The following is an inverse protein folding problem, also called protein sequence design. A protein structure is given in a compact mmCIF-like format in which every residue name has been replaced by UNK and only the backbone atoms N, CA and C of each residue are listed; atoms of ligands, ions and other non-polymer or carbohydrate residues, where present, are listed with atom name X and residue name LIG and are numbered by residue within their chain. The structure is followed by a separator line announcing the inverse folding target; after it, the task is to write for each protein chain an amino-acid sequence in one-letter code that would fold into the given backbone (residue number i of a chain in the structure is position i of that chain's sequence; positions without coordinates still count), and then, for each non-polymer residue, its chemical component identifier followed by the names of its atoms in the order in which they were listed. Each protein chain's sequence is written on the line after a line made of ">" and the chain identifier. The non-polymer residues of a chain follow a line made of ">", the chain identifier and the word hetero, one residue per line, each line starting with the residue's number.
data_IF_027795782533
#
_entry.id   IF_027795782533
#
_cell.length_a   1.000
_cell.length_b   1.000
_cell.length_c   1.000
_cell.angle_alpha   90.00
_cell.angle_beta   90.00
_cell.angle_gamma   90.00
#
_symmetry.space_group_name_H-M   'P 1'
#
loop_
_entity.id
_entity.type
_entity.pdbx_description
1 polymer ?
#
# COMPACT_ATOMS: atom_id res chain seq x y z
N UNK A 1 -7.20 -25.28 28.83
CA UNK A 1 -5.63 -25.52 27.80
C UNK A 1 -6.20 -24.01 27.06
N UNK A 2 -4.81 -23.34 26.72
CA UNK A 2 -5.36 -22.02 26.06
C UNK A 2 -5.30 -21.66 24.39
N UNK A 3 -6.32 -21.24 23.84
CA UNK A 3 -6.56 -21.67 22.65
C UNK A 3 -5.20 -21.53 21.89
N UNK A 4 -4.83 -22.40 20.55
CA UNK A 4 -3.60 -22.08 20.05
C UNK A 4 -3.49 -20.63 19.21
N UNK A 5 -2.24 -20.34 19.18
CA UNK A 5 -2.05 -18.64 18.75
C UNK A 5 -2.53 -18.93 17.42
N UNK A 6 -3.08 -18.00 16.52
CA UNK A 6 -3.30 -17.97 15.00
C UNK A 6 -1.74 -17.66 14.38
N UNK A 7 -1.78 -18.36 13.36
CA UNK A 7 -0.84 -18.24 12.54
C UNK A 7 -0.95 -17.04 11.98
N UNK A 8 -1.95 -16.40 11.56
CA UNK A 8 -2.05 -15.68 10.58
C UNK A 8 -2.96 -14.05 11.12
N UNK A 9 -2.12 -13.19 11.03
CA UNK A 9 -2.78 -11.64 11.22
C UNK A 9 -3.14 -10.92 10.43
N UNK A 10 -4.10 -9.73 10.39
CA UNK A 10 -4.48 -9.38 9.32
C UNK A 10 -4.66 -7.60 9.89
N UNK A 11 -3.64 -6.52 9.61
CA UNK A 11 -4.21 -5.54 10.16
C UNK A 11 -3.69 -4.62 8.84
N UNK A 12 -4.64 -3.35 8.55
CA UNK A 12 -4.71 -2.97 7.09
C UNK A 12 -4.83 -1.41 7.82
N UNK A 13 -4.02 -0.65 7.16
CA UNK A 13 -4.29 0.62 7.95
C UNK A 13 -3.73 1.70 6.24
N UNK A 14 -3.98 2.36 6.47
CA UNK A 14 -3.83 3.55 5.36
C UNK A 14 -2.65 4.37 5.89
N UNK A 15 -1.65 4.47 4.34
CA UNK A 15 -0.60 5.65 4.43
C UNK A 15 -0.54 6.69 4.04
N UNK A 16 -0.33 7.84 5.01
CA UNK A 16 -0.22 9.25 4.15
C UNK A 16 0.64 10.12 4.18
N UNK A 17 1.50 10.76 3.30
CA UNK A 17 2.48 11.43 3.43
C UNK A 17 1.95 12.86 4.46
N UNK A 18 0.82 13.06 4.38
CA UNK A 18 0.67 14.62 5.33
C UNK A 18 0.34 13.65 6.88
N UNK A 19 0.53 13.04 6.99
CA UNK A 19 0.26 12.34 8.76
C UNK A 19 1.41 12.84 9.52
N UNK A 20 2.72 13.20 9.22
CA UNK A 20 3.85 14.16 9.97
C UNK A 20 3.81 15.28 9.32
N UNK A 21 2.80 16.07 8.45
CA UNK A 21 3.12 17.42 8.37
C UNK A 21 1.71 18.36 8.55
N UNK A 22 1.95 19.55 9.20
CA UNK A 22 1.23 20.69 9.48
C UNK A 22 -0.50 20.26 8.75
N UNK A 23 -1.09 20.03 9.45
CA UNK A 23 -2.74 20.59 8.83
C UNK A 23 -3.85 19.68 9.68
N UNK A 24 -4.18 18.44 10.24
CA UNK A 24 -5.02 18.23 11.09
C UNK A 24 -5.06 18.92 12.30
N UNK A 25 -6.55 18.90 12.66
CA UNK A 25 -6.64 19.55 14.34
C UNK A 25 -6.03 18.46 15.06
N UNK A 26 -5.57 19.32 16.89
CA UNK A 26 -4.71 18.25 17.47
C UNK A 26 -5.92 17.03 18.08
N UNK A 27 -7.20 17.39 18.38
CA UNK A 27 -8.15 17.05 18.29
C UNK A 27 -7.94 15.42 17.47
N UNK A 28 -8.56 15.16 16.14
CA UNK A 28 -8.09 14.55 15.04
C UNK A 28 -6.72 13.70 15.01
N UNK A 29 -5.42 14.45 15.44
CA UNK A 29 -4.25 13.57 15.42
C UNK A 29 -4.24 13.21 17.25
N UNK A 30 -4.84 13.44 17.93
CA UNK A 30 -5.11 12.33 19.04
C UNK A 30 -5.78 11.26 18.80
N UNK A 31 -7.23 10.94 18.11
CA UNK A 31 -7.85 10.34 17.54
C UNK A 31 -7.25 8.87 16.42
N UNK A 32 -6.18 9.94 15.34
CA UNK A 32 -5.66 8.75 15.05
C UNK A 32 -3.97 8.22 16.00
N UNK A 33 -3.59 8.58 16.84
CA UNK A 33 -3.04 8.35 17.63
C UNK A 33 -3.07 7.12 17.95
N UNK A 34 -4.06 7.58 18.83
CA UNK A 34 -5.24 6.78 19.70
C UNK A 34 -5.15 5.15 18.87
N UNK A 35 -6.02 5.48 17.32
CA UNK A 35 -6.02 4.20 16.90
C UNK A 35 -4.78 3.31 16.26
N UNK A 36 -3.74 4.63 15.98
CA UNK A 36 -2.16 4.11 15.75
C UNK A 36 -1.99 3.09 17.26
N UNK A 37 -1.82 3.39 18.46
CA UNK A 37 -1.40 2.71 19.51
C UNK A 37 -1.97 1.29 19.52
N UNK A 38 -3.78 1.55 19.29
CA UNK A 38 -4.17 -0.31 18.99
C UNK A 38 -3.67 -0.88 18.28
N UNK A 39 -3.30 -0.67 16.69
CA UNK A 39 -2.73 -1.54 15.82
C UNK A 39 -1.13 -2.14 16.58
N UNK A 40 -0.61 -0.91 16.88
CA UNK A 40 0.74 -1.39 17.54
C UNK A 40 0.58 -2.59 18.72
N UNK A 41 -0.19 -1.88 19.43
CA UNK A 41 -0.43 -3.35 20.65
C UNK A 41 -1.08 -4.49 20.19
N UNK A 42 -1.78 -4.26 19.36
CA UNK A 42 -2.49 -5.01 18.54
C UNK A 42 -1.37 -6.59 17.77
N UNK A 43 -0.47 -5.54 17.03
CA UNK A 43 0.77 -6.43 16.34
C UNK A 43 1.90 -6.66 17.46
N UNK A 44 2.17 -6.04 18.20
CA UNK A 44 3.13 -6.50 20.09
C UNK A 44 2.37 -7.95 20.39
N UNK A 45 1.28 -8.08 20.46
CA UNK A 45 0.74 -8.83 21.32
C UNK A 45 0.89 -10.20 20.57
N UNK A 46 0.67 -10.10 19.19
CA UNK A 46 0.75 -10.97 18.17
C UNK A 46 1.98 -12.11 17.82
N UNK A 47 3.14 -10.88 17.95
CA UNK A 47 4.60 -10.98 17.57
C UNK A 47 5.15 -11.81 16.50
N UNK A 48 5.18 -10.95 15.34
CA UNK A 48 5.13 -11.67 13.90
C UNK A 48 6.79 -12.32 13.76
N UNK A 49 6.60 -13.32 13.71
CA UNK A 49 8.21 -13.71 13.23
C UNK A 49 8.00 -13.15 11.14
N UNK A 50 7.27 -13.32 10.73
CA UNK A 50 6.96 -12.56 9.11
C UNK A 50 6.15 -11.60 9.18
N UNK A 51 6.48 -10.58 8.44
CA UNK A 51 5.47 -9.31 7.97
C UNK A 51 5.48 -9.81 6.20
N UNK A 52 4.38 -10.15 5.89
CA UNK A 52 3.88 -9.44 4.43
C UNK A 52 2.95 -8.73 4.20
N UNK A 53 3.38 -7.36 3.13
CA UNK A 53 2.91 -6.23 2.90
C UNK A 53 2.40 -5.88 1.57
N UNK A 54 1.19 -5.57 1.57
CA UNK A 54 0.45 -5.29 0.55
C UNK A 54 0.64 -3.61 0.09
N UNK A 55 1.62 -2.92 -0.71
CA UNK A 55 1.13 -1.65 -1.14
C UNK A 55 1.02 -1.60 -2.65
N UNK A 56 0.90 -0.22 -3.08
CA UNK A 56 0.95 0.53 -3.85
C UNK A 56 1.96 1.31 -3.88
N UNK A 57 2.73 1.60 -5.35
CA UNK A 57 3.87 2.51 -5.62
C UNK A 57 3.59 4.13 -6.47
N UNK A 58 3.92 4.79 -6.10
CA UNK A 58 3.78 6.23 -6.49
C UNK A 58 4.43 6.70 -7.14
N UNK A 59 4.98 5.92 -8.10
CA UNK A 59 6.22 6.07 -9.09
C UNK A 59 7.63 6.63 -8.61
N UNK A 60 8.12 5.42 -7.79
CA UNK A 60 9.11 5.81 -7.04
C UNK A 60 10.04 4.32 -7.41
N UNK A 61 9.25 3.17 -7.47
CA UNK A 61 10.21 1.99 -7.86
C UNK A 61 9.25 1.31 -8.77
N UNK A 62 8.19 1.66 -9.62
CA UNK A 62 7.94 1.30 -10.50
C UNK A 62 7.29 2.42 -11.71
N UNK A 63 7.53 2.03 -12.58
CA UNK A 63 7.18 3.04 -14.02
C UNK A 63 6.65 2.55 -15.05
N UNK A 64 6.22 3.27 -16.17
CA UNK A 64 5.45 2.77 -17.56
C UNK A 64 6.60 2.19 -18.49
N UNK A 65 8.00 2.40 -18.07
CA UNK A 65 8.91 1.50 -18.87
C UNK A 65 8.47 0.23 -18.63
N UNK A 66 7.93 -0.53 -17.64
CA UNK A 66 7.29 -1.65 -17.41
C UNK A 66 6.80 -1.78 -16.15
N UNK A 67 4.96 -2.03 -16.50
CA UNK A 67 4.57 -1.24 -15.40
C UNK A 67 3.97 -2.62 -15.10
N UNK A 68 4.58 -3.56 -13.98
CA UNK A 68 3.86 -4.95 -13.65
C UNK A 68 2.43 -4.60 -13.24
N UNK A 69 1.41 -5.51 -12.87
CA UNK A 69 0.34 -5.68 -12.27
C UNK A 69 0.41 -6.15 -10.91
N UNK A 70 1.39 -7.29 -10.47
CA UNK A 70 2.00 -7.58 -9.27
C UNK A 70 3.30 -7.76 -9.45
N UNK A 71 3.58 -7.65 -8.28
CA UNK A 71 5.48 -8.05 -8.30
C UNK A 71 5.78 -7.84 -6.60
N UNK A 72 6.70 -9.40 -6.54
CA UNK A 72 6.84 -9.64 -4.92
C UNK A 72 8.29 -9.22 -5.10
N UNK A 73 8.77 -8.55 -4.07
CA UNK A 73 10.19 -8.06 -3.86
C UNK A 73 10.93 -9.35 -2.95
N UNK A 74 11.92 -10.03 -3.52
CA UNK A 74 13.16 -11.25 -3.17
C UNK A 74 14.19 -10.19 -2.75
N UNK A 75 14.44 -9.10 -2.45
CA UNK A 75 15.13 -7.86 -1.91
C UNK A 75 14.34 -6.57 -1.73
N UNK A 76 14.20 -5.66 -1.40
CA UNK A 76 13.56 -4.32 -1.37
C UNK A 76 14.49 -3.06 -0.60
N UNK A 77 14.55 -2.30 -1.00
CA UNK A 77 15.09 -0.42 -0.74
C UNK A 77 14.24 0.10 -0.22
N UNK A 78 13.76 0.67 0.60
CA UNK A 78 12.91 1.91 0.75
C UNK A 78 13.82 3.37 0.58
N UNK A 79 13.01 4.01 -0.17
CA UNK A 79 13.58 5.11 -0.68
C UNK A 79 13.62 6.81 -0.18
N UNK A 80 13.13 6.24 1.39
CA UNK A 80 13.21 7.85 1.98
C UNK A 80 12.05 8.93 1.73
N UNK A 81 11.35 8.92 0.72
CA UNK A 81 10.22 9.51 0.89
C UNK A 81 9.54 10.17 1.78
N UNK A 82 9.10 11.27 1.71
CA UNK A 82 8.53 11.93 3.11
C UNK A 82 8.80 11.96 4.29
N UNK A 83 10.20 11.26 4.20
CA UNK A 83 11.03 11.50 5.82
C UNK A 83 10.87 10.27 6.04
N UNK A 84 10.18 9.11 5.72
CA UNK A 84 10.65 7.33 5.93
C UNK A 84 11.80 6.78 5.74
N UNK A 85 11.89 5.81 6.13
CA UNK A 85 12.92 4.67 5.52
C UNK A 85 13.65 4.82 4.97
N UNK A 86 14.67 4.93 4.40
CA UNK A 86 15.54 4.73 3.63
C UNK A 86 16.78 3.60 3.80
N UNK A 87 16.92 2.77 3.06
CA UNK A 87 17.63 1.58 3.61
C UNK A 87 17.11 0.30 2.98
N UNK A 88 18.39 -0.78 3.39
CA UNK A 88 17.67 -2.17 2.88
C UNK A 88 16.71 -2.81 3.62
N UNK A 89 15.73 -3.16 3.33
CA UNK A 89 14.65 -4.27 4.38
C UNK A 89 15.46 -5.63 4.38
N UNK A 90 14.96 -6.19 5.34
CA UNK A 90 14.88 -7.70 5.89
C UNK A 90 14.17 -8.42 5.01
N UNK A 91 14.51 -8.94 3.90
CA UNK A 91 13.89 -9.39 3.22
C UNK A 91 14.28 -10.78 3.04
N UNK A 92 13.74 -12.14 3.42
CA UNK A 92 13.84 -13.34 3.66
C UNK A 92 13.76 -14.01 1.96
N UNK A 93 14.46 -13.62 1.36
CA UNK A 93 14.96 -14.28 -0.22
C UNK A 93 14.34 -15.48 -0.79
N UNK A 94 14.61 -16.10 -0.26
CA UNK A 94 14.28 -18.11 -0.61
C UNK A 94 13.22 -17.90 -0.69
N UNK A 95 12.43 -17.22 1.00
CA UNK A 95 10.94 -17.54 1.37
C UNK A 95 10.27 -16.81 0.58
N UNK A 96 10.70 -15.37 0.06
CA UNK A 96 9.71 -14.43 -0.83
C UNK A 96 10.09 -15.81 -2.65
N UNK A 97 11.21 -15.67 -3.00
CA UNK A 97 11.14 -16.63 -4.15
C UNK A 97 10.16 -17.97 -4.05
N UNK A 98 10.09 -18.60 -2.70
CA UNK A 98 9.22 -19.91 -2.80
C UNK A 98 7.67 -19.36 -2.54
N UNK A 99 7.35 -18.35 -2.26
CA UNK A 99 6.09 -17.75 -2.69
C UNK A 99 5.95 -17.23 -3.66
N UNK A 100 6.58 -16.92 -4.65
CA UNK A 100 6.66 -16.49 -5.85
C UNK A 100 6.17 -17.77 -7.15
N UNK A 101 6.38 -18.50 -6.50
CA UNK A 101 6.58 -20.06 -7.03
C UNK A 101 5.06 -20.40 -6.79
N UNK A 102 4.75 -20.78 -5.46
CA UNK A 102 3.42 -21.11 -5.03
C UNK A 102 2.55 -19.98 -5.61
N UNK A 103 2.57 -18.57 -6.43
CA UNK A 103 1.34 -17.57 -6.46
C UNK A 103 1.40 -18.38 -8.31
N UNK A 104 2.68 -18.68 -8.82
CA UNK A 104 2.61 -18.94 -9.78
C UNK A 104 1.88 -20.64 -10.32
N UNK A 105 2.37 -21.14 -9.63
CA UNK A 105 1.45 -22.67 -9.35
C UNK A 105 0.05 -22.58 -9.28
N UNK A 106 -0.35 -21.74 -8.68
CA UNK A 106 -1.92 -21.32 -8.32
C UNK A 106 -2.56 -20.51 -9.59
N UNK A 107 -1.93 -20.62 -10.66
CA UNK A 107 -1.97 -19.87 -12.30
C UNK A 107 -2.27 -18.45 -11.63
N UNK A 108 -1.76 -17.34 -11.06
CA UNK A 108 -1.60 -16.25 -11.22
C UNK A 108 0.25 -15.67 -11.68
N UNK A 109 -0.11 -14.80 -12.42
CA UNK A 109 0.84 -14.43 -13.25
C UNK A 109 1.61 -12.82 -11.90
N UNK A 110 2.79 -13.23 -11.39
CA UNK A 110 3.31 -12.69 -10.55
C UNK A 110 5.08 -11.73 -11.40
N UNK A 111 5.20 -10.89 -11.12
CA UNK A 111 6.87 -10.31 -11.13
C UNK A 111 7.16 -10.71 -10.20
N UNK A 112 8.47 -10.90 -10.05
CA UNK A 112 9.64 -11.03 -9.22
C UNK A 112 10.77 -10.39 -9.17
N UNK A 113 10.97 -9.19 -8.23
CA UNK A 113 11.85 -8.33 -8.47
C UNK A 113 13.46 -8.74 -7.18
N UNK A 114 14.41 -8.68 -7.77
CA UNK A 114 15.82 -9.07 -6.61
C UNK A 114 16.27 -7.65 -6.41
N UNK A 115 15.57 -6.39 -6.53
CA UNK A 115 15.98 -4.81 -6.46
C UNK A 115 14.77 -4.30 -6.37
N UNK A 116 13.78 -4.12 -5.42
CA UNK A 116 12.70 -3.69 -5.22
C UNK A 116 13.27 -2.10 -4.56
N UNK A 117 12.55 -1.21 -5.12
CA UNK A 117 12.95 -0.38 -4.39
C UNK A 117 11.37 -0.05 -3.88
N UNK A 118 10.89 0.48 -3.17
CA UNK A 118 9.51 0.30 -2.01
C UNK A 118 9.41 1.98 -1.42
N UNK A 119 8.78 3.03 -1.47
CA UNK A 119 7.99 4.16 -1.23
C UNK A 119 7.60 3.77 0.30
N UNK A 120 6.87 5.36 0.45
CA UNK A 120 6.05 5.53 2.16
C UNK A 120 4.93 4.54 1.90
N UNK A 121 4.37 4.27 0.97
CA UNK A 121 3.18 3.39 1.03
C UNK A 121 3.64 1.82 1.36
N UNK A 122 5.20 1.00 1.47
CA UNK A 122 4.78 0.23 2.07
C UNK A 122 6.00 0.50 3.00
N UNK A 123 6.64 1.91 3.77
CA UNK A 123 7.48 2.02 4.77
C UNK A 123 6.76 2.49 5.59
N UNK A 124 5.93 3.16 5.49
CA UNK A 124 5.38 4.46 6.56
C UNK A 124 4.62 3.34 7.53
N UNK A 125 3.79 2.57 7.23
CA UNK A 125 3.16 1.22 7.46
C UNK A 125 3.90 0.20 8.72
N UNK A 126 5.32 0.38 8.47
CA UNK A 126 5.98 -0.81 8.77
C UNK A 126 7.09 0.29 9.97
N UNK A 127 7.60 1.43 9.67
CA UNK A 127 7.78 2.30 10.81
C UNK A 127 6.68 2.86 11.62
N UNK A 128 5.52 2.68 11.46
CA UNK A 128 4.35 2.93 12.21
C UNK A 128 4.24 1.62 13.35
N UNK A 129 3.95 0.82 12.86
CA UNK A 129 3.57 -0.53 13.52
C UNK A 129 4.70 -0.94 14.52
N UNK A 130 6.27 -0.79 13.56
CA UNK A 130 7.50 -1.48 14.64
C UNK A 130 8.40 -0.76 15.08
N UNK A 131 8.45 0.95 14.85
CA UNK A 131 9.20 1.98 14.99
C UNK A 131 10.11 1.88 14.18
N UNK A 132 10.21 1.15 13.76
CA UNK A 132 11.63 0.55 12.32
C UNK A 132 11.78 -0.36 11.61
N UNK A 133 11.48 -0.29 10.20
CA UNK A 133 11.22 -0.86 9.17
C UNK A 133 12.15 -2.08 8.41
N UNK A 134 13.16 -1.66 9.19
CA UNK A 134 14.34 -2.70 9.06
C UNK A 134 14.72 -4.07 9.96
N UNK A 135 13.91 -3.77 11.06
CA UNK A 135 14.09 -4.79 12.24
C UNK A 135 13.26 -6.23 12.44
N UNK A 136 12.17 -6.00 11.18
CA UNK A 136 11.30 -7.16 11.16
C UNK A 136 11.33 -8.07 9.67
N UNK A 137 11.73 -9.47 9.55
CA UNK A 137 11.49 -10.49 8.33
C UNK A 137 10.48 -9.64 7.42
N UNK A 138 10.67 -9.05 6.16
CA UNK A 138 9.59 -8.42 5.17
C UNK A 138 9.67 -8.85 3.85
N UNK A 139 8.38 -9.42 3.74
CA UNK A 139 7.87 -9.71 2.03
C UNK A 139 7.16 -8.31 1.68
N UNK A 140 7.61 -7.50 0.56
CA UNK A 140 6.65 -6.52 -0.16
C UNK A 140 6.07 -7.31 -1.22
N UNK A 141 5.32 -7.03 -1.37
CA UNK A 141 3.92 -7.41 -2.39
C UNK A 141 3.20 -6.11 -3.33
N UNK A 142 4.01 -5.56 -4.66
CA UNK A 142 3.82 -4.89 -5.23
C UNK A 142 1.97 -4.67 -5.77
N UNK A 143 1.02 -4.19 -5.51
CA UNK A 143 0.25 -4.32 -6.31
C UNK A 143 -0.13 -2.67 -7.14
N UNK A 144 -0.09 -2.95 -8.49
CA UNK A 144 -0.36 -1.39 -9.60
C UNK A 144 -1.46 -0.97 -9.31
N UNK A 145 -2.20 0.10 -8.34
CA UNK A 145 -3.17 1.01 -8.34
C UNK A 145 -3.26 2.16 -8.28
N UNK A 146 -2.34 2.59 -8.68
CA UNK A 146 -2.32 3.95 -9.23
C UNK A 146 -2.04 4.00 -10.70
N UNK A 147 -1.25 3.22 -11.46
CA UNK A 147 -0.86 3.39 -12.94
C UNK A 147 -1.90 2.77 -13.81
N UNK A 148 -2.81 3.70 -14.35
CA UNK A 148 -3.21 3.20 -15.27
C UNK A 148 -3.06 2.50 -16.86
N UNK A 149 -3.54 1.06 -17.25
CA UNK A 149 -4.71 1.12 -17.01
C UNK A 149 -4.32 -0.17 -16.21
N UNK A 150 -5.34 -0.52 -15.26
CA UNK A 150 -5.72 -1.06 -13.44
C UNK A 150 -6.09 -2.65 -13.74
N UNK A 151 -5.69 -3.54 -13.11
CA UNK A 151 -5.98 -4.50 -13.33
C UNK A 151 -7.64 -5.04 -12.48
N UNK A 152 -8.54 -5.89 -12.96
CA UNK A 152 -9.99 -6.04 -12.32
C UNK A 152 -9.52 -6.82 -10.79
N UNK A 153 -10.50 -5.93 -9.90
CA UNK A 153 -9.85 -6.28 -8.52
C UNK A 153 -10.23 -7.92 -8.12
N UNK A 154 -11.26 -8.66 -9.10
CA UNK A 154 -10.80 -10.32 -9.06
C UNK A 154 -9.35 -10.71 -9.26
N UNK A 155 -8.42 -10.43 -9.73
CA UNK A 155 -7.04 -10.50 -9.93
C UNK A 155 -6.54 -10.38 -8.50
N UNK A 156 -6.51 -9.11 -8.20
CA UNK A 156 -5.95 -8.60 -6.92
C UNK A 156 -6.53 -10.12 -5.59
N UNK A 157 -7.72 -10.11 -5.63
CA UNK A 157 -8.01 -10.98 -4.51
C UNK A 157 -7.71 -12.77 -5.11
N UNK A 158 -7.52 -13.52 -6.57
CA UNK A 158 -6.66 -14.26 -6.63
C UNK A 158 -5.21 -14.15 -6.06
N UNK A 159 -4.18 -13.10 -6.19
CA UNK A 159 -3.29 -13.25 -5.83
C UNK A 159 -2.89 -13.24 -4.05
N UNK A 160 -4.29 -12.46 -3.45
CA UNK A 160 -4.21 -12.49 -1.99
C UNK A 160 -4.89 -14.07 -2.08
N UNK A 161 -5.19 -14.94 -2.44
CA UNK A 161 -5.55 -16.14 -1.67
C UNK A 161 -4.82 -16.88 -2.04
N UNK A 162 -4.28 -17.32 -3.17
CA UNK A 162 -2.76 -17.68 -3.76
C UNK A 162 -1.71 -17.27 -2.46
N UNK A 163 -1.46 -15.86 -2.22
CA UNK A 163 -0.39 -15.89 -1.17
C UNK A 163 -1.37 -16.61 0.34
N UNK A 164 -2.09 -16.07 0.61
CA UNK A 164 -2.72 -16.78 1.97
C UNK A 164 -3.02 -18.29 2.30
N UNK A 165 -3.03 -19.19 0.83
CA UNK A 165 -2.63 -20.70 1.11
C UNK A 165 -1.12 -20.74 1.22
N UNK A 166 -0.32 -20.27 0.54
CA UNK A 166 1.26 -20.09 0.76
C UNK A 166 1.78 -19.87 2.36
N UNK A 167 1.06 -18.72 3.18
CA UNK A 167 1.57 -18.20 4.38
C UNK A 167 0.89 -19.28 5.18
N UNK A 168 -0.49 -19.56 4.88
CA UNK A 168 -1.18 -20.52 5.53
C UNK A 168 -0.46 -22.06 5.97
N UNK A 169 0.70 -22.26 4.75
CA UNK A 169 1.09 -23.50 4.87
C UNK A 169 2.91 -23.35 6.05
N UNK A 170 2.92 -22.02 6.18
CA UNK A 170 4.05 -21.95 7.05
C UNK A 170 3.79 -22.41 8.45
N UNK A 171 4.91 -22.89 9.16
CA UNK A 171 4.97 -22.93 10.48
C UNK A 171 5.31 -21.78 11.26
N UNK A 172 4.80 -20.22 10.82
CA UNK A 172 5.41 -19.37 11.37
C UNK A 172 4.02 -18.38 12.05
N UNK A 173 3.86 -17.43 12.71
CA UNK A 173 2.72 -16.64 13.11
C UNK A 173 3.73 -15.16 11.72
N UNK A 174 2.28 -15.39 10.72
CA UNK A 174 2.99 -14.07 9.78
C UNK A 174 1.68 -12.94 9.96
N UNK A 175 2.24 -12.10 10.00
CA UNK A 175 1.23 -10.53 10.24
C UNK A 175 1.44 -9.92 8.40
N UNK A 176 -0.19 -10.17 7.64
CA UNK A 176 -0.61 -9.61 6.73
C UNK A 176 -0.60 -8.26 6.80
N UNK A 177 -0.05 -7.13 6.28
CA UNK A 177 -0.15 -5.52 6.21
C UNK A 177 -0.98 -5.26 4.91
N UNK A 178 -1.98 -4.90 4.88
CA UNK A 178 -2.88 -3.88 4.03
C UNK A 178 -2.48 -2.71 4.18
N UNK A 179 -1.60 -2.26 2.94
CA UNK A 179 -1.09 -0.35 2.70
C UNK A 179 -1.99 0.06 1.43
N UNK A 180 -2.99 0.96 2.15
CA UNK A 180 -3.41 1.77 0.84
C UNK A 180 -4.34 2.80 1.51
N UNK A 181 -5.52 2.95 0.68
CA UNK A 181 -6.33 4.19 1.45
C UNK A 181 -7.96 3.43 0.93
N UNK A 182 -9.25 4.04 1.45
CA UNK A 182 -9.83 4.08 1.36
C UNK A 182 -10.56 5.02 0.32
N UNK A 183 -11.87 5.77 0.31
CA UNK A 183 -12.01 6.73 -0.68
C UNK A 183 -10.87 7.77 -0.16
N UNK A 184 -10.27 7.93 -1.46
CA UNK A 184 -9.95 9.49 -1.87
C UNK A 184 -9.35 9.46 -3.15
N UNK A 185 -8.90 10.73 -3.50
CA UNK A 185 -8.51 11.37 -4.57
C UNK A 185 -7.69 12.01 -4.97
N UNK A 186 -6.16 11.47 -5.02
CA UNK A 186 -5.09 12.36 -4.49
C UNK A 186 -4.68 13.14 -6.31
N UNK A 187 -3.85 14.05 -6.64
CA UNK A 187 -3.59 14.64 -7.56
C UNK A 187 -2.83 13.67 -7.92
N UNK A 188 -3.19 12.39 -9.21
CA UNK A 188 -1.96 12.03 -9.79
C UNK A 188 -1.64 11.96 -10.64
N UNK A 189 -0.53 12.41 -11.54
CA UNK A 189 -0.16 12.52 -12.52
C UNK A 189 0.18 11.05 -13.74
N UNK A 190 -1.09 11.35 -14.31
CA UNK A 190 -1.58 9.80 -15.71
C UNK A 190 -0.48 10.47 -16.75
N UNK A 191 0.09 9.28 -17.54
CA UNK A 191 0.30 9.80 -18.97
C UNK A 191 -0.59 10.84 -20.02
N UNK A 192 -1.75 10.91 -20.13
CA UNK A 192 -2.60 11.71 -20.36
C UNK A 192 -2.59 13.32 -20.23
N UNK A 193 -2.41 13.35 -18.38
CA UNK A 193 -3.01 14.89 -18.16
C UNK A 193 -0.65 15.08 -17.72
N UNK A 194 -0.04 14.38 -17.60
CA UNK A 194 1.35 15.10 -17.01
C UNK A 194 2.33 15.51 -17.95
N UNK A 195 2.27 16.89 -17.21
CA UNK A 195 3.18 17.74 -17.97
C UNK A 195 4.91 16.74 -18.32
N UNK A 196 5.55 17.79 -19.19
CA UNK A 196 6.61 17.19 -19.52
C UNK A 196 7.71 16.20 -18.81
N UNK A 197 7.96 16.95 -17.60
CA UNK A 197 9.00 16.54 -16.81
C UNK A 197 8.30 15.07 -15.62
N UNK A 198 7.30 15.40 -15.54
CA UNK A 198 6.34 14.52 -14.93
C UNK A 198 6.12 12.87 -16.16
N UNK A 199 5.72 13.26 -16.95
CA UNK A 199 6.04 12.32 -18.06
C UNK A 199 6.96 11.37 -18.15
N UNK A 200 8.45 12.13 -18.33
CA UNK A 200 9.65 11.54 -18.35
C UNK A 200 9.83 10.70 -16.97
N UNK A 201 9.21 11.42 -15.45
CA UNK A 201 9.65 10.66 -14.56
C UNK A 201 8.45 9.14 -14.28
N UNK A 202 7.27 9.37 -14.34
CA UNK A 202 6.61 8.26 -14.61
C UNK A 202 6.89 7.37 -15.67
N UNK A 203 7.18 7.09 -16.55
CA UNK A 203 7.72 6.98 -17.87
C UNK A 203 9.31 5.97 -17.67
N UNK A 204 10.07 7.04 -16.98
CA UNK A 204 11.49 6.16 -17.29
C UNK A 204 12.13 6.40 -16.08
N UNK A 205 11.66 6.69 -15.29
CA UNK A 205 12.10 6.48 -13.42
C UNK A 205 13.34 7.83 -13.72
N UNK A 206 13.00 9.49 -14.19
CA UNK A 206 13.97 9.65 -13.95
C UNK A 206 13.67 10.96 -12.42
N UNK A 207 15.23 10.17 -11.82
CA UNK A 207 15.63 10.83 -10.60
C UNK A 207 14.61 12.21 -10.23
N UNK A 208 14.24 12.51 -8.93
CA UNK A 208 13.92 13.56 -8.40
C UNK A 208 15.03 14.91 -7.75
N UNK A 209 15.22 15.80 -8.67
CA UNK A 209 16.39 16.14 -7.75
C UNK A 209 15.39 16.29 -5.85
N UNK A 210 16.17 17.22 -5.42
CA UNK A 210 15.51 17.59 -4.16
C UNK A 210 14.77 18.63 -3.81
N UNK A 211 14.98 19.91 -4.67
CA UNK A 211 13.90 20.71 -5.28
C UNK A 211 12.83 20.29 -5.99
N UNK A 212 12.80 19.43 -6.66
CA UNK A 212 11.55 18.85 -7.27
C UNK A 212 10.61 17.95 -6.46
N UNK A 213 11.36 17.26 -5.01
CA UNK A 213 10.62 16.63 -4.17
C UNK A 213 10.03 17.64 -2.99
N UNK A 214 10.23 18.59 -2.93
CA UNK A 214 9.82 19.86 -1.97
C UNK A 214 8.90 20.39 -2.83
N UNK A 215 8.70 20.70 -3.87
CA UNK A 215 7.90 21.53 -5.28
C UNK A 215 6.45 19.96 -4.94
N UNK A 216 6.86 18.66 -4.87
CA UNK A 216 6.26 17.92 -4.89
C UNK A 216 5.25 18.40 -3.71
N UNK A 217 5.86 18.14 -2.87
CA UNK A 217 5.47 17.67 -1.16
C UNK A 217 4.78 19.31 -0.96
N UNK A 218 4.78 20.23 -1.37
CA UNK A 218 3.98 21.53 -1.34
C UNK A 218 2.66 21.20 -2.33
N UNK A 219 3.07 20.71 -3.16
CA UNK A 219 1.89 20.63 -4.32
C UNK A 219 0.82 19.40 -3.42
N UNK A 220 1.17 18.77 -2.88
CA UNK A 220 0.12 17.90 -1.83
C UNK A 220 -0.43 18.05 -0.93
N UNK A 221 0.62 18.89 -0.20
CA UNK A 221 -0.03 19.53 1.17
C UNK A 221 -0.88 21.02 0.37
N UNK A 222 -1.12 22.15 -0.64
CA UNK A 222 -1.89 22.38 -1.18
C UNK A 222 -2.84 22.26 -1.47
N UNK A 223 -2.72 20.95 -2.43
CA UNK A 223 -4.08 20.35 -2.58
C UNK A 223 -5.22 19.77 -1.14
N UNK A 224 -4.57 19.53 -0.40
CA UNK A 224 -5.30 19.05 0.79
C UNK A 224 -5.65 19.93 1.54
N UNK A 225 -5.19 21.19 1.55
CA UNK A 225 -5.40 22.30 2.30
C UNK A 225 -6.97 22.88 1.22
N UNK A 226 -6.77 22.90 -0.23
CA UNK A 226 -8.09 23.09 -0.94
C UNK A 226 -9.29 22.40 -0.35
N UNK A 227 -8.53 21.05 -0.53
CA UNK A 227 -9.84 19.82 -0.67
C UNK A 227 -10.73 20.42 0.83
N UNK A 228 -9.51 20.65 2.13
CA UNK A 228 -9.88 20.92 3.17
C UNK A 228 -11.07 21.91 3.41
N UNK A 229 -10.93 23.27 2.52
CA UNK A 229 -11.89 24.28 2.67
C UNK A 229 -12.84 24.30 1.29
N UNK A 230 -13.21 23.03 0.48
CA UNK A 230 -13.82 22.72 -0.39
C UNK A 230 -13.45 23.78 -2.10
N UNK A 231 -12.64 24.05 -1.81
CA UNK A 231 -11.77 24.48 -3.09
C UNK A 231 -11.40 23.84 -4.22
N UNK A 232 -11.53 22.28 -4.13
CA UNK A 232 -10.88 21.04 -4.73
C UNK A 232 -11.63 20.88 -5.75
N UNK A 233 -11.08 20.19 -6.95
CA UNK A 233 -11.88 19.66 -7.92
C UNK A 233 -11.69 18.32 -7.65
N UNK A 234 -11.22 17.74 -6.51
CA UNK A 234 -10.83 16.25 -6.16
C UNK A 234 -12.07 15.80 -5.64
N UNK A 235 -12.48 14.56 -5.78
CA UNK A 235 -13.78 13.54 -5.65
C UNK A 235 -13.55 13.54 -4.43
N UNK A 236 -14.81 14.02 -3.48
CA UNK A 236 -14.44 14.38 -2.19
C UNK A 236 -14.80 12.65 -1.53
N UNK A 237 -14.33 12.29 -0.35
CA UNK A 237 -14.49 11.01 0.39
C UNK A 237 -15.81 10.44 0.33
N UNK A 238 -15.67 9.20 0.63
CA UNK A 238 -17.16 8.46 0.32
C UNK A 238 -17.23 7.72 1.66
N UNK A 239 -17.64 8.20 2.44
CA UNK A 239 -18.10 7.11 3.96
C UNK A 239 -18.71 5.79 3.61
N UNK A 240 -19.79 5.95 2.99
CA UNK A 240 -21.05 5.03 2.93
C UNK A 240 -19.91 4.01 1.72
N UNK A 241 -19.20 4.09 0.72
CA UNK A 241 -18.40 2.93 -0.12
C UNK A 241 -17.52 2.54 1.12
N UNK A 242 -16.80 3.39 1.96
CA UNK A 242 -15.82 3.05 2.64
C UNK A 242 -16.44 1.95 3.99
N UNK A 243 -17.77 1.79 4.33
CA UNK A 243 -18.25 1.23 5.34
C UNK A 243 -18.86 0.14 5.00
N UNK A 244 -19.06 0.48 3.63
CA UNK A 244 -19.59 -0.91 2.74
C UNK A 244 -18.58 -1.93 2.49
N UNK A 245 -17.26 -1.68 2.14
CA UNK A 245 -15.98 -2.58 1.65
C UNK A 245 -15.66 -3.03 3.15
N UNK A 246 -15.88 -2.30 4.40
CA UNK A 246 -15.70 -2.63 5.29
C UNK A 246 -16.61 -3.85 5.78
N UNK A 247 -18.11 -3.80 5.25
CA UNK A 247 -18.46 -5.17 5.71
C UNK A 247 -18.63 -6.34 5.07
N UNK A 248 -18.14 -5.73 4.00
CA UNK A 248 -17.86 -6.90 3.27
C UNK A 248 -16.72 -7.83 3.57
N UNK A 249 -15.42 -7.06 4.75
CA UNK A 249 -14.50 -8.02 4.81
C UNK A 249 -15.29 -8.70 5.93
N UNK A 250 -15.89 -7.63 6.84
CA UNK A 250 -15.93 -8.26 8.41
C UNK A 250 -16.97 -9.20 8.49
N UNK A 251 -18.03 -9.63 7.24
CA UNK A 251 -18.74 -10.46 7.01
C UNK A 251 -18.71 -11.64 6.06
N UNK A 252 -17.26 -11.86 5.97
CA UNK A 252 -16.41 -12.51 4.66
C UNK A 252 -17.25 -12.84 3.34
N UNK A 253 -18.05 -11.75 2.91
CA UNK A 253 -18.24 -11.73 1.48
C UNK A 253 -17.45 -10.75 0.68
N UNK A 254 -16.25 -10.92 0.56
CA UNK A 254 -15.39 -9.87 -0.09
C UNK A 254 -15.36 -10.43 -1.53
N UNK A 255 -15.99 -11.44 -2.03
CA UNK A 255 -16.40 -11.87 -3.28
C UNK A 255 -16.93 -11.43 -4.00
N UNK A 256 -18.10 -10.36 -3.42
CA UNK A 256 -18.57 -9.58 -4.01
C UNK A 256 -18.10 -8.58 -4.45
N UNK A 257 -17.10 -7.81 -4.44
CA UNK A 257 -16.30 -7.26 -4.90
C UNK A 257 -15.54 -7.41 -6.59
N UNK A 258 -15.76 -9.04 -6.82
CA UNK A 258 -15.36 -9.29 -7.70
C UNK A 258 -16.07 -8.68 -9.48
N UNK A 259 -17.21 -8.31 -8.92
CA UNK A 259 -18.16 -7.49 -9.74
C UNK A 259 -17.94 -6.03 -9.64
N UNK A 260 -17.11 -5.55 -9.36
CA UNK A 260 -16.70 -4.00 -8.95
C UNK A 260 -15.52 -3.70 -10.39
N UNK A 261 -15.76 -2.64 -10.90
CA UNK A 261 -14.94 -2.20 -12.27
C UNK A 261 -14.28 -1.24 -11.56
N UNK A 262 -13.03 -1.09 -12.16
CA UNK A 262 -12.56 0.03 -11.55
C UNK A 262 -13.04 1.06 -12.39
N UNK A 263 -13.51 1.74 -13.22
CA UNK A 263 -13.98 2.84 -13.51
C UNK A 263 -15.39 3.12 -12.42
N UNK A 264 -16.21 2.20 -12.06
CA UNK A 264 -17.22 2.31 -11.02
C UNK A 264 -16.63 2.83 -9.83
N UNK A 265 -15.19 1.56 -9.28
CA UNK A 265 -14.46 2.12 -8.06
C UNK A 265 -14.03 3.44 -8.34
N UNK A 266 -13.66 3.62 -9.56
CA UNK A 266 -12.87 5.27 -9.33
C UNK A 266 -14.32 6.47 -9.47
N UNK A 267 -15.39 6.47 -9.67
CA UNK A 267 -16.11 6.66 -9.97
C UNK A 267 -17.19 7.49 -8.31
N UNK A 268 -16.88 6.06 -7.76
CA UNK A 268 -18.04 6.24 -6.50
C UNK A 268 -16.44 6.54 -5.10
N UNK A 269 -15.12 6.16 -5.39
CA UNK A 269 -14.50 6.22 -4.10
C UNK A 269 -12.90 7.01 -4.65
N UNK A 270 -12.92 7.33 -5.99
CA UNK A 270 -11.91 8.28 -6.11
C UNK A 270 -10.55 7.63 -7.03
N UNK A 271 -9.94 7.93 -7.77
CA UNK A 271 -8.89 7.20 -8.57
C UNK A 271 -7.94 6.94 -7.68
N UNK A 272 -8.07 6.60 -6.26
CA UNK A 272 -6.84 5.87 -5.98
C UNK A 272 -7.31 5.28 -4.31
N UNK A 273 -8.70 4.61 -4.46
CA UNK A 273 -9.36 3.76 -3.49
C UNK A 273 -8.87 2.11 -3.77
N UNK A 274 -7.68 1.72 -3.27
CA UNK A 274 -6.96 0.46 -3.49
C UNK A 274 -6.74 -0.18 -2.21
#
# INVERSE_FOLDING_TARGET
>A
MSAPTPQLALCCMSHSPLLNLPGPSAALLDDINAQLADARAFVADFDPELVVIFSPDHYNGFFYRLMPPFCIGSAANGVGDYGTYAGPLDVPADLANSMASAVWDAGVDVSLSAAMDVDHGTVQPLDILFGDSSTRPVIPVFINAVAAPLGPIKRVRALGAAIGAFLGSLDKRVLVVGSGGLSHDPPVPTLATAPPAALERIVNGAPMTPEGRAARQEAVIAAAQAFAHGESPLQPLNPDWDHALLDLIDTNRLAEVDSWTNDWIAHEAGNSAH
#
